data_IF_372081777891
#
_entry.id   IF_372081777891
#
_cell.length_a   1.000
_cell.length_b   1.000
_cell.length_c   1.000
_cell.angle_alpha   90.00
_cell.angle_beta   90.00
_cell.angle_gamma   90.00
#
_symmetry.space_group_name_H-M   'P 1'
#
loop_
_entity.id
_entity.type
_entity.pdbx_description
1 polymer ?
#
# COMPACT_ATOMS: atom_id res chain seq x y z
N UNK A 1 0.38 67.23 13.96
CA UNK A 1 -0.11 66.47 15.03
C UNK A 1 -1.64 67.08 14.63
N UNK A 2 -2.53 66.14 14.52
CA UNK A 2 -4.04 66.05 14.44
C UNK A 2 -5.04 64.70 14.37
N UNK A 3 -4.81 64.28 15.39
CA UNK A 3 -5.22 62.48 15.52
C UNK A 3 -6.65 62.21 14.98
N UNK A 4 -6.93 61.29 14.51
CA UNK A 4 -8.35 61.21 13.89
C UNK A 4 -8.73 59.68 14.15
N UNK A 5 -9.50 59.51 14.93
CA UNK A 5 -10.25 58.55 16.06
C UNK A 5 -11.11 57.15 15.24
N UNK A 6 -10.82 56.22 15.91
CA UNK A 6 -11.30 55.16 14.80
C UNK A 6 -12.62 55.31 16.05
N UNK A 7 -13.51 54.66 14.88
CA UNK A 7 -15.61 53.93 16.05
C UNK A 7 -15.12 52.00 15.28
N UNK A 8 -15.25 50.96 15.72
CA UNK A 8 -16.08 50.27 16.36
C UNK A 8 -17.32 49.94 16.59
N UNK A 9 -18.42 49.70 15.69
CA UNK A 9 -18.99 48.18 16.51
C UNK A 9 -19.98 47.47 15.54
N UNK A 10 -19.69 46.20 15.42
CA UNK A 10 -20.34 45.12 15.45
C UNK A 10 -21.27 44.80 14.46
N UNK A 11 -21.19 43.40 13.87
CA UNK A 11 -22.00 43.12 13.29
C UNK A 11 -21.64 41.31 13.44
N UNK A 12 -22.83 40.71 14.29
CA UNK A 12 -22.40 39.04 14.51
C UNK A 12 -22.84 38.31 13.41
N UNK A 13 -21.75 37.66 12.85
CA UNK A 13 -22.10 35.81 11.95
C UNK A 13 -21.62 34.84 12.76
N UNK A 14 -22.81 33.97 12.67
CA UNK A 14 -22.57 32.55 13.46
C UNK A 14 -21.33 32.15 13.19
N UNK A 15 -20.25 31.98 13.70
CA UNK A 15 -18.99 31.26 13.51
C UNK A 15 -19.67 29.61 14.06
N UNK A 16 -19.96 29.25 12.48
CA UNK A 16 -19.85 27.54 12.88
C UNK A 16 -18.70 27.21 12.98
N UNK A 17 -18.11 26.46 13.98
CA UNK A 17 -17.53 26.13 14.64
C UNK A 17 -17.38 24.57 14.16
N UNK A 18 -16.07 24.37 13.22
CA UNK A 18 -15.53 23.16 12.68
C UNK A 18 -15.82 22.31 13.60
N UNK A 19 -15.85 20.99 13.00
CA UNK A 19 -16.40 20.04 14.37
C UNK A 19 -15.06 19.04 14.17
N UNK A 20 -14.24 19.94 13.48
CA UNK A 20 -12.31 19.22 13.71
C UNK A 20 -11.50 20.09 14.00
N UNK A 21 -11.67 21.02 14.85
CA UNK A 21 -10.85 21.99 15.44
C UNK A 21 -10.73 21.61 17.07
N UNK A 22 -11.08 20.55 17.09
CA UNK A 22 -10.56 20.03 18.84
C UNK A 22 -9.27 19.46 18.84
N UNK A 23 -8.01 20.25 18.92
CA UNK A 23 -6.77 19.64 19.24
C UNK A 23 -6.44 18.93 20.76
N UNK A 24 -7.45 17.73 20.65
CA UNK A 24 -6.80 16.77 21.95
C UNK A 24 -5.75 15.87 21.54
N UNK A 25 -4.70 16.87 22.03
CA UNK A 25 -3.37 16.23 22.53
C UNK A 25 -3.80 15.10 23.66
N UNK A 26 -3.72 13.67 23.39
CA UNK A 26 -2.24 13.00 24.47
C UNK A 26 -3.06 11.77 24.37
N UNK A 27 -2.82 10.86 23.40
CA UNK A 27 -2.79 9.77 23.72
C UNK A 27 -1.57 8.62 24.07
N UNK A 28 -1.59 8.05 24.93
CA UNK A 28 -0.07 7.58 25.48
C UNK A 28 -0.15 6.10 24.52
N UNK A 29 0.41 5.67 24.04
CA UNK A 29 0.47 3.84 23.70
C UNK A 29 0.48 3.26 24.81
N UNK A 30 -0.46 2.62 24.86
CA UNK A 30 -0.68 1.47 25.99
C UNK A 30 -0.50 0.36 25.32
N UNK A 31 0.53 -0.56 25.71
CA UNK A 31 1.57 -1.31 25.18
C UNK A 31 0.25 -2.89 25.46
N UNK A 32 0.66 -3.71 24.27
CA UNK A 32 0.03 -5.15 24.52
C UNK A 32 -1.32 -5.76 24.28
N UNK A 33 -1.37 -6.03 23.27
CA UNK A 33 -2.39 -7.22 22.85
C UNK A 33 -1.31 -7.95 21.70
N UNK A 34 -0.36 -9.24 22.06
CA UNK A 34 -0.08 -9.61 21.06
C UNK A 34 -0.94 -10.95 20.51
N UNK A 35 -0.87 -11.17 19.19
CA UNK A 35 -0.96 -12.59 18.36
C UNK A 35 0.27 -12.29 17.43
N UNK A 36 0.88 -13.65 17.45
CA UNK A 36 1.94 -14.03 16.59
C UNK A 36 1.01 -14.45 15.51
N UNK A 37 0.93 -15.12 14.40
CA UNK A 37 1.10 -15.61 13.51
C UNK A 37 2.62 -15.52 13.03
N UNK A 38 3.43 -16.45 13.19
CA UNK A 38 5.05 -16.14 12.35
C UNK A 38 4.69 -17.24 11.07
N UNK A 39 4.20 -16.99 10.24
CA UNK A 39 4.94 -17.87 8.96
C UNK A 39 5.12 -16.88 8.23
N UNK A 40 6.21 -16.63 7.40
CA UNK A 40 7.28 -16.42 6.15
C UNK A 40 6.79 -14.45 6.16
N UNK A 41 7.28 -13.99 6.90
CA UNK A 41 7.70 -12.65 6.05
C UNK A 41 8.80 -12.94 4.72
N UNK A 42 7.92 -13.24 3.81
CA UNK A 42 8.77 -13.22 2.53
C UNK A 42 9.58 -11.73 2.46
N UNK A 43 10.98 -11.64 2.67
CA UNK A 43 11.60 -10.82 2.29
C UNK A 43 11.10 -10.60 0.93
N UNK A 44 10.63 -9.37 0.70
CA UNK A 44 10.10 -8.70 -0.45
C UNK A 44 11.54 -8.16 -1.19
N UNK A 45 12.61 -8.64 -1.26
CA UNK A 45 13.36 -7.84 -1.94
C UNK A 45 12.94 -6.78 -3.15
N UNK A 46 12.74 -5.79 -3.07
CA UNK A 46 12.20 -4.92 -3.61
C UNK A 46 13.32 -4.85 -4.85
N UNK A 47 14.16 -5.26 -5.20
CA UNK A 47 14.75 -5.46 -6.65
C UNK A 47 14.15 -6.13 -7.55
N UNK A 48 13.26 -6.03 -8.23
CA UNK A 48 12.38 -6.64 -9.17
C UNK A 48 12.38 -6.26 -10.43
N UNK A 49 13.51 -5.24 -10.52
CA UNK A 49 14.13 -4.86 -12.02
C UNK A 49 15.42 -5.35 -12.60
N UNK A 50 15.76 -6.35 -12.27
CA UNK A 50 16.84 -7.23 -12.92
C UNK A 50 16.71 -8.50 -13.15
N UNK A 51 15.45 -8.71 -14.39
CA UNK A 51 15.31 -9.68 -14.83
C UNK A 51 16.76 -9.68 -16.10
N UNK A 52 18.02 -10.12 -15.77
CA UNK A 52 18.73 -10.57 -16.28
C UNK A 52 18.99 -12.35 -16.74
N UNK A 53 18.29 -12.46 -17.85
CA UNK A 53 17.82 -14.25 -18.29
C UNK A 53 19.61 -14.40 -17.56
N UNK A 54 19.95 -15.06 -16.46
CA UNK A 54 21.36 -15.51 -15.97
C UNK A 54 20.64 -17.34 -15.79
N UNK A 55 20.44 -17.61 -16.50
CA UNK A 55 20.90 -19.34 -16.76
C UNK A 55 21.63 -19.85 -15.49
N UNK A 56 21.12 -19.94 -14.28
CA UNK A 56 22.06 -21.37 -13.23
C UNK A 56 23.03 -22.29 -13.63
N UNK A 57 23.98 -21.72 -14.19
CA UNK A 57 25.33 -22.53 -14.48
C UNK A 57 26.50 -22.06 -14.07
N UNK A 58 27.02 -22.43 -12.74
CA UNK A 58 28.39 -22.88 -12.76
C UNK A 58 29.05 -22.13 -13.78
N UNK A 59 31.06 -21.28 -13.22
CA UNK A 59 32.25 -21.86 -13.76
C UNK A 59 32.76 -20.39 -15.12
N UNK A 60 33.99 -19.83 -14.76
CA UNK A 60 34.08 -19.35 -15.65
C UNK A 60 34.11 -18.08 -16.68
N UNK A 61 35.07 -17.02 -16.02
CA UNK A 61 35.42 -15.96 -17.25
C UNK A 61 35.30 -16.41 -18.35
N UNK A 62 34.27 -15.31 -18.82
CA UNK A 62 34.56 -14.44 -20.05
C UNK A 62 33.44 -13.85 -20.48
N UNK A 63 33.98 -12.11 -19.93
CA UNK A 63 33.31 -11.17 -20.67
C UNK A 63 32.99 -10.93 -22.45
N UNK A 64 32.13 -11.39 -22.66
CA UNK A 64 32.06 -10.89 -24.34
C UNK A 64 31.00 -10.05 -23.84
N UNK A 65 30.88 -8.67 -24.40
CA UNK A 65 30.64 -7.23 -24.93
C UNK A 65 29.29 -7.93 -25.66
N UNK A 66 28.44 -7.99 -24.70
CA UNK A 66 26.62 -8.00 -25.65
C UNK A 66 26.93 -6.25 -25.88
N UNK A 67 26.76 -6.57 -26.85
CA UNK A 67 26.60 -4.88 -28.06
C UNK A 67 24.92 -4.51 -27.69
N UNK A 68 23.52 -5.34 -27.00
CA UNK A 68 23.03 -5.01 -26.61
C UNK A 68 22.96 -3.78 -25.85
N UNK A 69 23.43 -4.32 -24.42
CA UNK A 69 23.72 -3.47 -23.36
C UNK A 69 24.12 -1.71 -24.02
N UNK A 70 25.38 -1.89 -25.00
CA UNK A 70 26.18 -0.15 -25.02
C UNK A 70 24.48 0.15 -25.76
N UNK A 71 23.50 -0.11 -26.44
CA UNK A 71 22.38 0.66 -27.22
C UNK A 71 21.47 1.35 -25.76
N UNK A 72 21.55 0.31 -25.09
CA UNK A 72 20.63 0.55 -23.55
C UNK A 72 20.84 1.94 -22.76
N UNK A 73 22.28 1.40 -22.22
CA UNK A 73 23.42 2.28 -21.81
C UNK A 73 23.22 3.91 -22.40
N UNK A 74 23.55 3.88 -23.42
CA UNK A 74 23.95 5.28 -24.53
C UNK A 74 22.88 5.77 -24.22
N UNK A 75 21.16 5.73 -24.39
CA UNK A 75 19.99 5.89 -24.53
C UNK A 75 19.62 6.24 -22.69
N UNK A 76 20.03 6.11 -22.07
CA UNK A 76 19.64 6.46 -20.86
C UNK A 76 19.73 7.91 -19.72
N UNK A 77 20.96 8.55 -20.59
CA UNK A 77 20.95 10.04 -20.43
C UNK A 77 20.10 11.00 -21.52
N UNK A 78 19.14 10.18 -22.42
CA UNK A 78 18.42 10.88 -22.74
C UNK A 78 19.13 12.68 -24.00
N UNK A 79 20.52 11.79 -24.60
CA UNK A 79 21.26 13.00 -25.29
C UNK A 79 21.73 13.99 -24.72
N UNK A 80 21.59 14.42 -22.73
CA UNK A 80 22.23 14.96 -22.17
C UNK A 80 23.83 15.48 -22.42
N UNK A 81 24.74 14.32 -22.74
CA UNK A 81 26.25 14.21 -22.94
C UNK A 81 26.77 14.91 -24.18
N UNK A 82 25.61 14.69 -25.08
CA UNK A 82 25.73 14.64 -26.48
C UNK A 82 25.15 16.10 -27.03
N UNK A 83 24.99 17.08 -26.24
CA UNK A 83 24.32 18.44 -26.47
C UNK A 83 23.19 18.14 -27.10
N UNK A 84 22.13 17.86 -26.50
CA UNK A 84 20.71 18.19 -26.45
C UNK A 84 20.15 17.00 -27.80
N UNK A 85 18.52 16.77 -27.79
CA UNK A 85 18.38 15.75 -29.29
C UNK A 85 18.28 16.25 -30.67
N UNK A 86 18.25 17.80 -30.96
CA UNK A 86 18.58 18.36 -31.83
C UNK A 86 20.08 18.17 -32.31
N UNK A 87 20.99 17.91 -31.14
CA UNK A 87 22.39 17.93 -32.58
C UNK A 87 22.25 16.42 -32.36
N UNK A 88 20.96 15.55 -32.77
CA UNK A 88 21.31 14.24 -33.31
C UNK A 88 20.80 13.85 -34.24
N UNK A 89 21.08 12.41 -35.11
CA UNK A 89 20.72 12.03 -36.55
C UNK A 89 19.42 11.81 -36.02
N UNK A 90 18.34 12.00 -37.36
CA UNK A 90 17.01 11.28 -37.13
C UNK A 90 17.07 9.46 -37.33
N UNK A 91 17.70 8.73 -37.46
CA UNK A 91 18.49 7.42 -37.37
C UNK A 91 18.41 7.10 -35.33
N UNK A 92 19.26 8.29 -34.89
CA UNK A 92 19.15 7.86 -33.76
C UNK A 92 18.45 8.65 -32.63
N UNK A 93 17.25 9.48 -33.31
CA UNK A 93 15.98 9.57 -32.65
C UNK A 93 15.01 8.96 -33.08
N UNK A 94 15.25 7.90 -33.97
CA UNK A 94 14.24 6.96 -34.05
C UNK A 94 14.57 5.72 -32.99
N UNK A 95 15.92 5.13 -32.75
CA UNK A 95 16.22 4.52 -32.22
C UNK A 95 15.93 4.76 -30.91
N UNK A 96 16.31 6.23 -30.04
CA UNK A 96 15.98 6.34 -29.08
C UNK A 96 13.99 6.37 -28.41
N UNK A 97 13.67 6.65 -29.71
CA UNK A 97 12.30 6.56 -29.37
C UNK A 97 11.66 4.64 -29.12
N UNK A 98 12.65 4.04 -29.88
CA UNK A 98 11.94 2.72 -29.51
C UNK A 98 12.20 1.78 -28.47
N UNK A 99 13.41 2.43 -28.15
CA UNK A 99 14.38 2.24 -26.72
C UNK A 99 13.15 3.12 -25.51
N UNK A 100 12.56 4.03 -25.92
CA UNK A 100 12.08 4.57 -24.73
C UNK A 100 10.45 4.06 -24.33
N UNK A 101 10.22 3.74 -25.83
CA UNK A 101 8.73 2.65 -25.60
C UNK A 101 9.22 1.49 -25.33
N UNK A 102 10.11 0.85 -25.43
CA UNK A 102 10.31 -0.52 -24.89
C UNK A 102 10.35 -0.44 -23.60
N UNK A 103 11.49 0.92 -22.95
CA UNK A 103 11.48 0.75 -21.30
C UNK A 103 10.16 0.73 -20.62
N UNK A 104 9.47 1.36 -21.36
CA UNK A 104 7.62 2.21 -20.92
C UNK A 104 6.81 1.14 -20.98
N UNK A 105 6.84 0.30 -21.75
CA UNK A 105 6.43 -1.21 -21.94
C UNK A 105 6.90 -1.96 -20.91
N UNK A 106 7.96 -2.07 -20.72
CA UNK A 106 8.56 -3.30 -19.42
C UNK A 106 8.57 -2.53 -18.27
N UNK A 107 8.19 -1.52 -17.98
CA UNK A 107 8.04 -1.03 -16.74
C UNK A 107 5.90 -0.94 -16.64
N UNK A 108 5.49 -1.00 -17.53
CA UNK A 108 4.01 -1.26 -17.55
C UNK A 108 3.60 -2.42 -17.40
N UNK A 109 4.20 -3.69 -17.58
CA UNK A 109 4.38 -4.91 -17.49
C UNK A 109 4.45 -5.39 -16.19
N UNK A 110 5.88 -4.84 -15.39
CA UNK A 110 5.70 -4.27 -14.30
C UNK A 110 4.54 -4.12 -13.32
N UNK A 111 3.81 -2.99 -13.49
CA UNK A 111 2.40 -2.69 -12.89
C UNK A 111 1.40 -3.58 -12.98
N UNK A 112 1.51 -4.20 -14.32
CA UNK A 112 0.57 -5.50 -14.41
C UNK A 112 0.39 -6.50 -13.63
N UNK A 113 2.38 -6.79 -13.69
CA UNK A 113 2.38 -8.21 -12.68
C UNK A 113 2.18 -7.77 -11.32
N UNK A 114 2.23 -6.98 -11.01
CA UNK A 114 1.80 -6.08 -9.35
C UNK A 114 -0.05 -5.99 -9.13
N UNK A 115 0.02 -5.62 -9.94
CA UNK A 115 -1.44 -5.60 -10.21
C UNK A 115 -2.75 -6.62 -9.99
N UNK A 116 -1.83 -7.79 -10.46
CA UNK A 116 -2.86 -9.21 -10.77
C UNK A 116 -2.43 -9.45 -9.11
N UNK A 117 -1.16 -9.23 -8.56
CA UNK A 117 -1.00 -9.82 -7.25
C UNK A 117 -1.98 -9.52 -6.52
N UNK A 118 -1.74 -8.21 -6.17
CA UNK A 118 -3.01 -7.46 -5.66
C UNK A 118 -4.17 -7.95 -5.24
N UNK A 119 -4.83 -8.29 -6.60
CA UNK A 119 -6.17 -8.95 -6.64
C UNK A 119 -6.34 -10.33 -6.51
N UNK A 120 -5.34 -10.88 -6.74
CA UNK A 120 -5.14 -12.25 -6.15
C UNK A 120 -5.14 -12.22 -4.76
N UNK A 121 -4.28 -11.79 -4.24
CA UNK A 121 -4.22 -11.46 -2.33
C UNK A 121 -5.65 -10.81 -2.14
N UNK A 122 -6.08 -9.87 -2.30
CA UNK A 122 -7.47 -9.39 -2.04
C UNK A 122 -8.57 -10.72 -2.31
N UNK A 123 -8.88 -11.53 -3.09
CA UNK A 123 -9.64 -12.26 -3.53
C UNK A 123 -9.23 -13.29 -2.26
N UNK A 124 -8.21 -13.92 -2.19
CA UNK A 124 -7.99 -15.07 -0.74
C UNK A 124 -8.41 -13.95 -0.02
N UNK A 125 -8.06 -12.92 0.47
CA UNK A 125 -8.45 -12.06 1.96
C UNK A 125 -9.95 -12.00 2.18
N UNK A 126 -11.63 -12.07 1.27
CA UNK A 126 -11.98 -11.77 0.98
C UNK A 126 -12.85 -12.94 1.33
N UNK A 127 -12.36 -14.61 0.63
CA UNK A 127 -13.01 -15.80 1.65
C UNK A 127 -12.62 -15.82 2.54
N UNK A 128 -11.61 -15.37 2.98
CA UNK A 128 -10.97 -15.76 4.66
C UNK A 128 -11.73 -14.50 5.39
N UNK A 129 -12.19 -13.46 5.32
CA UNK A 129 -12.69 -12.55 6.42
C UNK A 129 -14.25 -13.24 6.09
N UNK A 130 -15.17 -13.92 5.12
CA UNK A 130 -16.28 -14.57 4.99
C UNK A 130 -16.66 -15.49 5.64
N UNK A 131 -15.40 -16.41 5.73
CA UNK A 131 -15.25 -17.51 6.55
C UNK A 131 -15.42 -17.06 8.19
N UNK A 132 -14.46 -16.40 8.16
CA UNK A 132 -14.10 -15.82 9.86
C UNK A 132 -15.66 -15.18 10.29
N UNK A 133 -16.05 -13.80 9.44
CA UNK A 133 -17.93 -13.41 9.26
C UNK A 133 -19.21 -14.51 9.94
N UNK A 134 -19.08 -15.39 9.31
CA UNK A 134 -19.77 -16.99 9.54
C UNK A 134 -19.15 -17.74 10.42
N UNK A 135 -18.22 -17.77 10.90
CA UNK A 135 -17.84 -18.42 12.43
C UNK A 135 -18.24 -17.17 13.71
N UNK A 136 -17.93 -15.79 13.68
CA UNK A 136 -18.56 -14.80 14.80
C UNK A 136 -20.10 -14.94 14.76
N UNK A 137 -21.12 -15.23 13.62
CA UNK A 137 -22.40 -15.37 13.16
C UNK A 137 -22.40 -16.86 14.48
N UNK A 138 -22.24 -17.86 14.17
CA UNK A 138 -22.39 -19.58 14.73
C UNK A 138 -21.56 -18.86 16.26
N UNK A 139 -21.10 -18.45 16.30
CA UNK A 139 -20.52 -18.22 17.57
C UNK A 139 -21.60 -17.82 18.65
N UNK A 140 -21.70 -15.95 17.95
CA UNK A 140 -22.66 -15.08 18.82
C UNK A 140 -23.90 -16.32 19.39
N UNK A 141 -24.42 -16.92 18.04
CA UNK A 141 -25.88 -17.77 18.72
C UNK A 141 -25.79 -18.84 19.67
N UNK A 142 -24.67 -19.35 19.40
CA UNK A 142 -24.17 -20.32 20.39
C UNK A 142 -24.03 -19.70 22.30
N UNK A 143 -23.52 -18.47 22.16
CA UNK A 143 -23.48 -17.50 23.47
C UNK A 143 -24.65 -17.27 23.55
N UNK A 144 -25.86 -16.72 22.82
CA UNK A 144 -27.25 -16.83 23.18
C UNK A 144 -27.52 -17.90 23.79
N UNK A 145 -27.52 -18.97 23.04
CA UNK A 145 -28.23 -20.12 24.09
C UNK A 145 -27.48 -20.14 25.09
N UNK A 146 -26.47 -20.31 25.06
CA UNK A 146 -25.94 -20.47 26.71
C UNK A 146 -26.48 -19.65 27.58
N UNK A 147 -26.60 -18.15 27.29
CA UNK A 147 -27.04 -17.17 28.24
C UNK A 147 -28.58 -17.60 28.96
N UNK A 148 -29.26 -17.95 27.92
CA UNK A 148 -30.64 -18.23 27.73
C UNK A 148 -30.77 -19.66 28.78
N UNK A 149 -30.29 -20.56 28.83
CA UNK A 149 -29.52 -21.58 29.29
C UNK A 149 -29.16 -21.43 30.84
N UNK A 150 -28.05 -20.30 31.47
CA UNK A 150 -27.66 -19.46 32.42
C UNK A 150 -28.93 -18.70 33.40
N UNK A 151 -29.52 -18.23 32.37
CA UNK A 151 -30.87 -17.44 33.23
C UNK A 151 -31.74 -18.20 33.39
N UNK A 152 -31.92 -19.37 33.02
CA UNK A 152 -32.75 -20.51 33.48
C UNK A 152 -32.74 -21.39 34.63
N UNK A 153 -31.21 -21.72 34.42
CA UNK A 153 -30.38 -22.01 35.78
C UNK A 153 -30.84 -21.23 36.87
N UNK A 154 -30.15 -20.06 37.33
CA UNK A 154 -30.84 -18.99 37.71
C UNK A 154 -31.65 -18.88 38.48
N UNK A 155 -32.63 -18.85 37.61
CA UNK A 155 -34.24 -18.74 38.17
C UNK A 155 -34.66 -20.30 38.86
N UNK A 156 -34.09 -21.09 38.47
CA UNK A 156 -34.48 -22.35 39.31
C UNK A 156 -33.86 -22.76 40.67
N UNK A 157 -32.37 -22.25 40.84
CA UNK A 157 -31.73 -22.05 41.67
C UNK A 157 -32.42 -21.49 42.77
N UNK A 158 -32.48 -20.15 42.38
CA UNK A 158 -33.67 -19.29 43.20
C UNK A 158 -34.55 -19.70 43.71
N UNK A 159 -34.98 -20.75 43.30
CA UNK A 159 -36.47 -21.36 44.03
C UNK A 159 -36.44 -22.03 44.73
N UNK A 160 -35.23 -22.89 45.08
CA UNK A 160 -34.91 -24.03 46.09
C UNK A 160 -34.13 -23.69 47.07
N UNK A 161 -33.39 -22.80 46.94
CA UNK A 161 -32.99 -21.60 48.43
C UNK A 161 -33.89 -20.99 48.90
N UNK A 162 -34.07 -21.28 50.24
CA UNK A 162 -35.25 -20.57 50.83
C UNK A 162 -34.88 -19.15 51.12
#
# INVERSE_FOLDING_TARGET
MFGLKQPKPAGSGPSGSNPFDSDDDTLKPSNRINPEPSLAAKNLSLNSFDDDDCDEKRFTTSSKPSLDLDAKSRYRNGFRDSGGVENQSVQELESYAVYKSQETTKAVQGCLKVAQGIRSDATRTLVMLNEQGEKITRTHHKTVDIDHDLSRGEKLLGRLVP
#
